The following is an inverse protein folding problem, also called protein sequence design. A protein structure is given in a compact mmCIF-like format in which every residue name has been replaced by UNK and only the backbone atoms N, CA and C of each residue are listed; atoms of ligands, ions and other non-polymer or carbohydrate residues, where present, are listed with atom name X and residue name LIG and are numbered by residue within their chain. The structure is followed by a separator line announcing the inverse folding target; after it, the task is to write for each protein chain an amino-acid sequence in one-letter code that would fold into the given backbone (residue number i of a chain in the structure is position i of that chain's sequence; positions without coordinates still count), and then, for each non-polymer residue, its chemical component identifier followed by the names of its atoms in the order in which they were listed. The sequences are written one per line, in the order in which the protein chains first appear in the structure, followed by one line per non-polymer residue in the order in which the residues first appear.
data_IF_940391740440
#
_entry.id   IF_940391740440
#
_cell.length_a   1.000
_cell.length_b   1.000
_cell.length_c   1.000
_cell.angle_alpha   90.00
_cell.angle_beta   90.00
_cell.angle_gamma   90.00
#
_symmetry.space_group_name_H-M   'P 1'
#
loop_
_entity.id
_entity.type
_entity.pdbx_description
1 polymer ?
#
# COMPACT_ATOMS: atom_id res chain seq x y z
N UNK A 1 15.63 -10.86 8.54
CA UNK A 1 14.96 -11.36 9.55
C UNK A 1 13.51 -10.93 8.39
N UNK A 2 12.27 -11.61 8.14
CA UNK A 2 11.16 -10.83 7.42
C UNK A 2 10.58 -9.74 8.41
N UNK A 3 10.22 -8.65 8.29
CA UNK A 3 9.78 -7.77 9.12
C UNK A 3 8.69 -7.03 8.44
N UNK A 4 7.42 -7.62 9.53
CA UNK A 4 6.08 -6.76 9.41
C UNK A 4 6.09 -5.44 9.74
N UNK A 5 5.97 -4.33 8.65
CA UNK A 5 5.46 -3.06 8.23
C UNK A 5 4.00 -3.04 7.75
N UNK A 6 3.72 -2.17 8.44
CA UNK A 6 2.08 -1.25 7.57
C UNK A 6 2.75 0.23 6.86
N UNK A 7 2.37 -0.24 5.48
CA UNK A 7 2.31 1.06 4.80
C UNK A 7 1.46 1.74 4.32
N UNK A 8 1.07 3.24 4.71
CA UNK A 8 -0.51 3.89 4.22
C UNK A 8 0.44 4.53 3.00
N UNK A 9 -0.66 4.27 1.77
CA UNK A 9 -0.15 5.32 0.54
C UNK A 9 -1.55 6.19 0.07
N UNK A 10 -1.29 7.47 0.49
CA UNK A 10 -2.53 8.12 0.09
C UNK A 10 -2.17 8.82 -1.23
N UNK A 11 -3.56 9.46 -1.83
CA UNK A 11 -3.66 10.23 -3.32
C UNK A 11 -2.61 11.90 -3.03
N UNK A 12 -2.26 11.92 -4.02
CA UNK A 12 -1.15 13.22 -3.59
C UNK A 12 -0.26 12.90 -3.11
N UNK A 13 0.54 12.09 -2.28
CA UNK A 13 1.50 12.17 -1.55
C UNK A 13 2.50 10.78 -2.35
N UNK A 14 1.59 9.64 -3.16
CA UNK A 14 2.27 8.81 -2.86
C UNK A 14 2.20 8.58 -5.18
N UNK A 15 3.15 8.65 -6.16
CA UNK A 15 3.52 8.42 -6.93
C UNK A 15 4.18 7.52 -7.95
N UNK A 16 3.52 6.55 -8.43
CA UNK A 16 2.27 6.31 -9.01
C UNK A 16 1.37 5.67 -7.80
N UNK A 17 0.01 5.83 -7.52
CA UNK A 17 -0.75 5.19 -7.00
C UNK A 17 -1.53 4.12 -7.48
N UNK A 18 -0.97 3.01 -8.06
CA UNK A 18 -1.85 1.76 -8.57
C UNK A 18 -2.56 1.43 -8.03
N UNK A 19 -3.45 -0.09 -8.63
CA UNK A 19 -4.24 -0.94 -7.83
C UNK A 19 -3.11 -2.03 -6.86
N UNK A 20 -2.94 -2.16 -6.16
CA UNK A 20 -2.16 -2.89 -5.41
C UNK A 20 -2.85 -4.28 -5.22
N UNK A 21 -1.78 -5.40 -4.99
CA UNK A 21 -2.41 -6.97 -4.71
C UNK A 21 -1.65 -7.71 -3.95
N UNK A 22 -2.41 -8.33 -3.27
CA UNK A 22 -0.97 -9.38 -2.88
C UNK A 22 -0.40 -10.05 -3.76
N UNK A 23 1.12 -10.08 -2.90
CA UNK A 23 2.29 -10.38 -3.74
C UNK A 23 3.18 -9.47 -4.99
N UNK A 24 2.59 -8.11 -4.64
CA UNK A 24 3.24 -6.91 -5.20
C UNK A 24 4.30 -7.03 -4.20
N UNK A 25 5.40 -6.08 -4.89
CA UNK A 25 6.84 -5.69 -4.16
C UNK A 25 6.87 -4.19 -4.08
N UNK A 26 6.84 -3.90 -2.48
CA UNK A 26 7.42 -2.32 -2.39
C UNK A 26 8.90 -2.55 -2.30
N UNK A 27 9.16 -1.31 -2.29
CA UNK A 27 10.92 -1.11 -2.40
C UNK A 27 10.97 -0.16 -1.33
N UNK A 28 11.51 -0.53 -0.19
CA UNK A 28 11.81 1.27 0.63
C UNK A 28 12.98 0.18 1.43
N UNK A 29 13.57 1.33 2.72
CA UNK A 29 15.07 1.20 3.19
C UNK A 29 15.89 -0.01 2.25
N UNK A 30 16.29 0.18 1.46
CA UNK A 30 17.04 -0.61 0.81
C UNK A 30 16.55 -2.08 0.79
N UNK A 31 15.13 -2.29 0.76
CA UNK A 31 14.68 -3.97 0.85
C UNK A 31 13.75 -3.59 0.42
N UNK A 32 13.24 -5.24 -0.27
CA UNK A 32 12.26 -5.62 -0.58
C UNK A 32 11.13 -6.24 0.13
N UNK A 33 10.32 -5.58 0.27
CA UNK A 33 8.84 -6.15 1.27
C UNK A 33 7.65 -6.37 0.22
N UNK A 34 7.50 -7.41 0.39
CA UNK A 34 6.06 -8.23 -0.55
C UNK A 34 4.67 -8.05 0.68
N UNK A 35 3.66 -7.20 -0.06
CA UNK A 35 2.09 -7.02 -0.15
C UNK A 35 2.07 -8.66 0.57
N UNK A 36 0.78 -8.48 1.94
CA UNK A 36 0.63 -9.69 2.37
C UNK A 36 -0.87 -9.51 2.45
N UNK A 37 -1.07 -8.11 2.53
CA UNK A 37 -2.16 -7.86 2.48
C UNK A 37 -3.11 -6.19 2.01
N UNK A 38 -4.32 -6.13 1.50
CA UNK A 38 -4.24 -5.21 0.88
C UNK A 38 -5.67 -4.52 1.03
N UNK A 39 -6.24 -2.95 1.85
CA UNK A 39 -7.01 -2.48 2.44
C UNK A 39 -7.31 -0.77 1.51
N UNK A 40 -7.92 -1.18 0.77
CA UNK A 40 -8.41 0.60 0.17
C UNK A 40 -9.40 1.10 0.98
N UNK A 41 -8.80 2.47 1.11
CA UNK A 41 -9.56 3.23 1.60
C UNK A 41 -10.44 4.18 0.68
N UNK A 42 -11.86 4.81 0.61
CA UNK A 42 -12.89 5.46 -0.38
C UNK A 42 -12.92 6.71 0.60
N UNK A 43 -13.21 7.64 -0.43
CA UNK A 43 -13.72 8.54 0.02
C UNK A 43 -15.38 8.20 0.94
N UNK A 44 -15.77 9.59 1.61
CA UNK A 44 -16.97 8.65 2.07
C UNK A 44 -17.86 8.97 1.91
N UNK A 45 -17.89 9.70 0.61
CA UNK A 45 -19.09 10.04 -0.70
C UNK A 45 -19.04 9.06 -1.97
N UNK A 46 -17.82 9.15 -2.38
CA UNK A 46 -17.54 8.67 -3.60
C UNK A 46 -16.73 7.74 -3.63
N UNK A 47 -16.77 6.48 -4.35
CA UNK A 47 -16.18 5.40 -4.85
C UNK A 47 -14.77 6.00 -5.62
N UNK A 48 -14.29 6.53 -5.03
CA UNK A 48 -12.96 7.16 -5.14
C UNK A 48 -11.68 6.79 -4.13
N UNK A 49 -10.58 6.20 -4.75
CA UNK A 49 -9.53 5.94 -3.68
C UNK A 49 -9.07 7.10 -2.55
N UNK A 50 -9.28 6.87 -1.40
CA UNK A 50 -8.52 8.57 -0.71
C UNK A 50 -7.42 7.57 -0.49
N UNK A 51 -7.25 6.36 0.12
CA UNK A 51 -5.93 5.49 0.65
C UNK A 51 -5.79 4.22 0.16
N UNK A 52 -4.49 3.44 0.62
CA UNK A 52 -4.09 2.42 0.78
C UNK A 52 -3.81 1.95 2.32
N UNK A 53 -4.02 0.89 2.81
CA UNK A 53 -3.00 0.46 3.87
C UNK A 53 -2.77 -1.11 3.48
N UNK A 54 -1.68 -1.39 3.64
CA UNK A 54 -1.03 -2.26 2.98
C UNK A 54 -0.19 -3.02 3.99
N UNK A 55 -0.21 -4.12 4.38
CA UNK A 55 0.67 -5.00 4.94
C UNK A 55 1.81 -5.58 4.60
N UNK A 56 3.16 -5.97 4.72
CA UNK A 56 4.09 -6.22 4.03
C UNK A 56 5.12 -6.85 4.78
N UNK A 57 5.69 -7.63 4.45
CA UNK A 57 7.01 -8.53 5.00
C UNK A 57 8.20 -8.40 4.66
#
# INVERSE_FOLDING_TARGET
MLYNAVVFCYEGITTPLPAFKVQSLLVFDDQDHVVTKVIPIYEAYDKTIYSYELEVV
#
